data_IF_098688962956
#
_entry.id   IF_098688962956
#
_cell.length_a   1.000
_cell.length_b   1.000
_cell.length_c   1.000
_cell.angle_alpha   90.00
_cell.angle_beta   90.00
_cell.angle_gamma   90.00
#
_symmetry.space_group_name_H-M   'P 1'
#
loop_
_entity.id
_entity.type
_entity.pdbx_description
1 polymer ?
#
# COMPACT_ATOMS: atom_id res chain seq x y z
N UNK A 1 -6.89 6.25 24.93
CA UNK A 1 -8.58 6.29 25.05
C UNK A 1 -8.88 7.11 23.72
N UNK A 2 -8.63 8.81 23.47
CA UNK A 2 -8.95 9.69 22.07
C UNK A 2 -8.96 8.56 20.81
N UNK A 3 -7.74 8.41 20.80
CA UNK A 3 -7.47 7.56 19.26
C UNK A 3 -8.42 6.23 19.30
N UNK A 4 -8.82 5.39 20.25
CA UNK A 4 -8.86 4.21 19.96
C UNK A 4 -10.78 4.93 19.70
N UNK A 5 -11.52 5.67 20.04
CA UNK A 5 -12.64 6.08 20.09
C UNK A 5 -12.85 6.57 18.36
N UNK A 6 -11.88 7.18 17.92
CA UNK A 6 -11.96 7.60 16.68
C UNK A 6 -11.93 6.39 15.73
N UNK A 7 -11.02 5.73 15.85
CA UNK A 7 -10.63 4.79 15.09
C UNK A 7 -11.78 2.94 15.35
N UNK A 8 -12.25 3.37 16.44
CA UNK A 8 -14.03 2.46 16.42
C UNK A 8 -14.56 1.84 15.52
N UNK A 9 -15.43 2.68 14.81
CA UNK A 9 -16.03 2.60 13.37
C UNK A 9 -15.21 2.15 12.51
N UNK A 10 -13.94 2.00 12.24
CA UNK A 10 -13.07 1.83 11.11
C UNK A 10 -12.47 0.36 11.82
N UNK A 11 -12.23 -0.60 12.95
CA UNK A 11 -12.85 -1.69 13.40
C UNK A 11 -13.68 -2.88 13.95
N UNK A 12 -13.75 -3.30 13.20
CA UNK A 12 -15.17 -4.07 12.99
C UNK A 12 -15.40 -5.22 14.14
N UNK A 13 -16.80 -4.82 14.68
CA UNK A 13 -16.79 -5.17 16.29
C UNK A 13 -16.43 -6.67 16.31
N UNK A 14 -15.20 -6.97 17.28
CA UNK A 14 -14.62 -8.70 16.77
C UNK A 14 -13.10 -8.42 16.65
N UNK A 15 -12.56 -7.39 16.96
CA UNK A 15 -11.51 -6.93 16.01
C UNK A 15 -10.52 -7.69 17.32
N UNK A 16 -9.47 -8.76 17.42
CA UNK A 16 -8.77 -9.41 18.30
C UNK A 16 -8.28 -8.10 19.40
N UNK A 17 -8.22 -8.23 20.38
CA UNK A 17 -7.76 -7.11 21.23
C UNK A 17 -6.21 -6.95 20.92
N UNK A 18 -5.57 -5.32 21.27
CA UNK A 18 -4.37 -5.08 20.64
C UNK A 18 -3.30 -5.63 21.74
N UNK A 19 -2.91 -6.87 20.80
CA UNK A 19 -2.23 -7.19 21.90
C UNK A 19 -0.51 -6.71 22.02
N UNK A 20 -0.58 -5.59 22.79
CA UNK A 20 1.21 -4.91 23.12
C UNK A 20 2.11 -6.10 23.04
N UNK A 21 2.46 -6.91 23.91
CA UNK A 21 3.25 -7.41 24.13
C UNK A 21 3.64 -8.31 22.82
N UNK A 22 2.82 -8.15 21.60
CA UNK A 22 3.16 -9.39 20.63
C UNK A 22 4.45 -8.72 19.82
N UNK A 23 5.58 -9.35 20.16
CA UNK A 23 6.66 -9.65 19.35
C UNK A 23 6.16 -9.31 17.81
N UNK A 24 5.64 -10.03 17.20
CA UNK A 24 5.26 -9.87 15.96
C UNK A 24 4.97 -8.93 15.37
N UNK A 25 4.32 -8.24 16.45
CA UNK A 25 3.34 -6.69 15.81
C UNK A 25 4.49 -5.82 16.10
N UNK A 26 5.22 -5.37 16.92
CA UNK A 26 6.39 -4.47 17.25
C UNK A 26 7.44 -4.90 15.75
N UNK A 27 8.05 -6.10 15.26
CA UNK A 27 8.85 -6.73 14.53
C UNK A 27 8.46 -6.15 12.94
N UNK A 28 6.52 -5.79 12.93
CA UNK A 28 6.45 -5.71 11.09
C UNK A 28 6.00 -3.77 11.85
N UNK A 29 5.83 -3.22 12.81
CA UNK A 29 5.80 -1.83 12.97
C UNK A 29 7.46 -1.23 12.32
N UNK A 30 7.78 -1.97 12.97
CA UNK A 30 9.79 -1.93 12.74
C UNK A 30 10.10 -2.30 11.33
N UNK A 31 9.40 -2.80 11.12
CA UNK A 31 10.07 -3.55 9.54
C UNK A 31 9.33 -2.51 7.99
N UNK A 32 7.98 -1.71 8.79
CA UNK A 32 7.27 -0.70 8.35
C UNK A 32 8.26 0.45 8.25
N UNK A 33 8.76 0.78 9.39
CA UNK A 33 9.67 2.15 9.76
C UNK A 33 10.60 2.45 9.08
N UNK A 34 11.49 0.97 8.84
CA UNK A 34 12.73 1.17 7.75
C UNK A 34 12.65 1.09 6.66
N UNK A 35 11.61 0.01 5.78
CA UNK A 35 11.48 -0.24 4.93
C UNK A 35 10.49 1.03 4.12
N UNK A 36 10.06 1.66 5.10
CA UNK A 36 8.60 3.05 4.26
C UNK A 36 9.92 4.13 4.51
N UNK A 37 10.77 4.07 5.51
CA UNK A 37 11.36 5.35 5.16
C UNK A 37 12.55 5.65 3.97
N UNK A 38 13.33 4.38 3.86
CA UNK A 38 14.15 4.63 2.35
C UNK A 38 13.41 4.94 1.64
N UNK A 39 11.74 4.06 1.30
CA UNK A 39 10.77 4.19 0.02
C UNK A 39 10.90 5.44 -0.14
N UNK A 40 10.13 6.32 1.67
CA UNK A 40 10.27 7.80 0.95
C UNK A 40 11.39 8.75 0.53
N UNK A 41 12.36 8.13 0.81
CA UNK A 41 13.82 9.13 0.46
C UNK A 41 13.54 8.79 -1.37
N UNK A 42 13.44 7.82 -2.02
CA UNK A 42 13.40 7.17 -2.91
C UNK A 42 12.22 7.79 -4.02
N UNK A 43 11.40 7.88 -2.91
CA UNK A 43 10.29 8.68 -3.61
C UNK A 43 10.63 10.29 -3.77
N UNK A 44 11.07 10.75 -2.90
CA UNK A 44 11.40 12.37 -2.79
C UNK A 44 12.63 12.56 -3.60
N UNK A 45 13.62 11.58 -3.66
CA UNK A 45 14.58 11.86 -5.13
C UNK A 45 13.75 11.45 -6.17
N UNK A 46 13.37 10.60 -6.79
CA UNK A 46 12.35 10.13 -7.68
C UNK A 46 11.70 12.01 -8.16
N UNK A 47 10.74 12.62 -7.34
CA UNK A 47 10.03 13.71 -7.00
C UNK A 47 10.79 15.06 -7.66
N UNK A 48 12.52 15.11 -7.27
CA UNK A 48 13.34 16.13 -7.37
C UNK A 48 14.12 16.03 -9.07
N UNK A 49 14.26 14.16 -9.55
CA UNK A 49 14.66 14.41 -10.86
C UNK A 49 13.70 14.19 -11.74
N UNK A 50 12.66 13.82 -12.06
CA UNK A 50 11.37 13.81 -12.67
C UNK A 50 10.78 14.92 -12.61
N UNK A 51 10.54 15.19 -11.51
CA UNK A 51 9.14 16.12 -10.89
C UNK A 51 7.83 15.53 -10.64
N UNK A 52 6.91 15.76 -9.66
CA UNK A 52 5.96 15.38 -9.49
C UNK A 52 4.95 14.64 -10.45
N UNK A 53 4.36 14.81 -11.40
CA UNK A 53 3.98 15.05 -12.62
C UNK A 53 3.79 13.34 -12.68
N UNK A 54 5.42 12.91 -13.38
CA UNK A 54 5.83 12.33 -13.75
C UNK A 54 6.07 11.47 -12.53
N UNK A 55 6.48 11.10 -11.09
CA UNK A 55 6.66 10.57 -10.42
C UNK A 55 5.17 9.49 -9.71
N UNK A 56 3.96 10.88 -9.75
CA UNK A 56 2.36 10.63 -9.57
C UNK A 56 2.37 9.46 -10.26
N UNK A 57 2.60 9.49 -11.80
CA UNK A 57 2.04 8.61 -12.69
C UNK A 57 2.83 7.02 -12.68
N UNK A 58 3.78 7.32 -11.77
CA UNK A 58 4.46 5.72 -11.32
C UNK A 58 3.81 5.32 -10.43
N UNK A 59 3.16 6.32 -9.48
CA UNK A 59 2.90 5.69 -8.16
C UNK A 59 1.24 4.78 -8.50
N UNK A 60 0.86 4.97 -9.91
CA UNK A 60 -0.51 4.13 -10.24
C UNK A 60 -0.03 2.76 -10.19
N UNK A 61 1.20 2.44 -10.61
CA UNK A 61 1.50 0.78 -10.98
C UNK A 61 1.44 0.20 -9.38
N UNK A 62 1.69 1.03 -7.85
CA UNK A 62 1.72 0.10 -6.61
C UNK A 62 0.63 -0.71 -6.39
N UNK A 63 -0.25 -0.72 -7.00
CA UNK A 63 -1.52 -1.65 -6.78
C UNK A 63 -1.52 -2.94 -7.85
N UNK A 64 -0.24 -2.60 -8.92
CA UNK A 64 -0.15 -4.02 -9.78
C UNK A 64 0.89 -4.42 -9.03
N UNK A 65 2.31 -3.96 -8.42
CA UNK A 65 3.30 -4.32 -7.56
C UNK A 65 2.73 -5.04 -6.21
N UNK A 66 1.16 -4.52 -6.03
CA UNK A 66 0.72 -5.26 -4.52
C UNK A 66 0.40 -6.33 -5.10
N UNK A 67 -0.44 -6.49 -5.96
CA UNK A 67 -1.19 -7.83 -6.38
C UNK A 67 -0.03 -9.02 -6.83
N UNK A 68 1.22 -8.39 -7.75
CA UNK A 68 2.00 -9.48 -8.10
C UNK A 68 2.93 -9.66 -6.36
N UNK A 69 3.23 -9.01 -5.61
CA UNK A 69 3.67 -9.68 -4.73
C UNK A 69 3.05 -10.38 -3.15
N UNK A 70 1.60 -10.25 -3.49
CA UNK A 70 0.44 -10.92 -3.09
C UNK A 70 0.63 -12.26 -3.41
N UNK A 71 0.44 -12.46 -4.57
CA UNK A 71 0.59 -13.89 -5.31
C UNK A 71 2.16 -14.33 -5.26
N UNK A 72 3.07 -14.09 -4.94
CA UNK A 72 4.37 -14.50 -5.44
C UNK A 72 4.45 -14.44 -3.86
N UNK A 73 4.48 -13.86 -2.71
CA UNK A 73 5.31 -13.84 -1.40
C UNK A 73 3.90 -14.47 -0.40
N UNK A 74 2.87 -14.12 -0.76
CA UNK A 74 1.87 -14.91 0.12
C UNK A 74 1.54 -16.08 -0.57
N UNK A 75 1.49 -16.52 -1.55
CA UNK A 75 0.54 -17.65 -2.45
C UNK A 75 -0.67 -17.46 -2.50
N UNK A 76 -1.30 -15.87 -2.37
CA UNK A 76 -2.51 -16.08 -3.19
C UNK A 76 -2.96 -16.13 -4.38
N UNK A 77 -4.18 -17.01 -4.53
CA UNK A 77 -4.71 -17.31 -5.84
C UNK A 77 -5.13 -15.93 -6.95
N UNK A 78 -4.62 -15.03 -7.77
CA UNK A 78 -5.25 -13.81 -7.90
C UNK A 78 -6.86 -14.04 -8.67
N UNK A 79 -7.77 -14.02 -8.14
CA UNK A 79 -9.16 -13.92 -8.86
C UNK A 79 -9.45 -13.00 -9.57
N UNK A 80 -10.31 -13.30 -10.36
CA UNK A 80 -11.06 -12.50 -11.47
C UNK A 80 -11.60 -10.72 -11.25
N UNK A 81 -11.86 -10.88 -10.20
CA UNK A 81 -12.21 -9.61 -9.63
C UNK A 81 -10.53 -8.79 -9.53
N UNK A 82 -9.79 -9.02 -8.88
CA UNK A 82 -8.14 -8.49 -8.63
C UNK A 82 -8.08 -8.50 -10.09
N UNK A 83 -7.88 -9.39 -11.02
CA UNK A 83 -7.33 -9.11 -12.46
C UNK A 83 -8.14 -7.94 -13.00
N UNK A 84 -9.79 -7.81 -12.81
CA UNK A 84 -10.53 -6.66 -13.46
C UNK A 84 -10.14 -5.28 -12.63
N UNK A 85 -9.71 -5.23 -11.39
CA UNK A 85 -9.16 -4.42 -10.38
C UNK A 85 -7.66 -3.60 -11.14
N UNK A 86 -6.90 -4.69 -11.58
CA UNK A 86 -5.78 -4.34 -12.30
C UNK A 86 -6.32 -3.56 -13.55
N UNK A 87 -6.96 -4.38 -14.57
CA UNK A 87 -7.33 -3.60 -15.68
C UNK A 87 -8.19 -2.57 -15.47
N UNK A 88 -8.73 -2.28 -14.22
CA UNK A 88 -9.50 -0.42 -14.33
C UNK A 88 -8.35 0.13 -14.01
N UNK A 89 -7.27 -0.22 -12.92
CA UNK A 89 -6.24 0.71 -12.74
C UNK A 89 -5.86 1.19 -13.63
N UNK A 90 -5.36 0.16 -14.61
CA UNK A 90 -4.34 0.59 -16.01
C UNK A 90 -5.05 1.18 -17.29
N UNK A 91 -6.18 0.98 -17.13
CA UNK A 91 -7.37 1.99 -17.76
C UNK A 91 -7.25 3.18 -17.20
N UNK A 92 -7.59 3.65 -15.96
CA UNK A 92 -7.28 5.23 -15.07
C UNK A 92 -5.96 5.81 -15.90
N UNK A 93 -5.33 4.83 -15.34
CA UNK A 93 -3.94 5.33 -15.55
C UNK A 93 -3.17 6.15 -17.10
N UNK A 94 -3.67 5.16 -17.86
CA UNK A 94 -3.62 5.46 -19.21
C UNK A 94 -4.50 6.80 -19.80
N UNK A 95 -5.64 6.86 -19.32
CA UNK A 95 -6.78 8.02 -19.31
C UNK A 95 -6.11 9.40 -18.93
N UNK A 96 -5.11 9.63 -17.73
CA UNK A 96 -4.61 10.38 -16.43
C UNK A 96 -3.09 10.79 -17.10
N UNK A 97 -2.57 10.08 -17.69
CA UNK A 97 -1.38 10.02 -18.81
C UNK A 97 -1.24 10.78 -19.89
N UNK A 98 -2.69 10.65 -20.07
CA UNK A 98 -2.85 11.16 -21.81
C UNK A 98 -2.82 12.70 -22.09
N UNK A 99 -2.85 12.90 -20.80
CA UNK A 99 -3.00 14.57 -20.74
C UNK A 99 -1.84 15.85 -21.01
#
# INVERSE_FOLDING_TARGET
MPVAVILAPVFPAGSPPTRWGSWTAWAVVLFQGIVGTFSHVWYYRGVRDVGPSVTAIFMNLQPLVGVALAALLVGETVGPAQVLGVVLILAGVGLTTRR
#
